data_IF_090714081498
#
_entry.id   IF_090714081498
#
_cell.length_a   1.000
_cell.length_b   1.000
_cell.length_c   1.000
_cell.angle_alpha   90.00
_cell.angle_beta   90.00
_cell.angle_gamma   90.00
#
_symmetry.space_group_name_H-M   'P 1'
#
loop_
_entity.id
_entity.type
_entity.pdbx_description
1 polymer ?
#
# COMPACT_ATOMS: atom_id res chain seq x y z
N UNK A 1 -11.97 -10.82 4.62
CA UNK A 1 -11.53 -10.00 2.96
C UNK A 1 -9.95 -9.45 2.45
N UNK A 2 -9.69 -9.27 1.89
CA UNK A 2 -8.30 -8.71 1.49
C UNK A 2 -8.44 -7.52 1.33
N UNK A 3 -7.38 -6.93 2.43
CA UNK A 3 -6.85 -5.24 2.28
C UNK A 3 -6.43 -4.99 0.91
N UNK A 4 -5.95 -4.03 0.39
CA UNK A 4 -5.33 -3.94 -1.13
C UNK A 4 -4.76 -2.47 -0.51
N UNK A 5 -3.77 -2.09 -0.66
CA UNK A 5 -2.73 -0.67 -0.87
C UNK A 5 -1.66 -1.03 -1.42
N UNK A 6 -1.48 0.18 -2.77
CA UNK A 6 -0.60 0.49 -3.44
C UNK A 6 0.12 1.97 -2.93
N UNK A 7 1.52 1.71 -2.48
CA UNK A 7 2.09 2.43 -2.43
C UNK A 7 2.64 3.19 -3.40
N UNK A 8 2.95 4.28 -3.76
CA UNK A 8 3.74 5.08 -4.72
C UNK A 8 4.51 6.07 -4.43
N UNK A 9 5.75 6.57 -4.73
CA UNK A 9 6.67 7.88 -4.50
C UNK A 9 7.43 7.76 -5.42
N UNK A 10 8.61 8.65 -4.76
CA UNK A 10 9.93 8.68 -5.13
C UNK A 10 10.61 7.52 -4.66
N UNK A 11 11.66 7.08 -5.31
CA UNK A 11 12.61 5.94 -4.85
C UNK A 11 13.67 6.59 -4.05
N UNK A 12 13.34 6.61 -2.32
CA UNK A 12 13.76 7.31 -1.38
C UNK A 12 13.39 6.95 -0.06
N UNK A 13 14.16 6.91 1.20
CA UNK A 13 14.30 6.58 2.49
C UNK A 13 12.42 6.64 3.27
N UNK A 14 11.62 7.60 2.39
CA UNK A 14 10.67 7.96 3.16
C UNK A 14 9.49 6.72 2.74
N UNK A 15 9.97 6.45 1.24
CA UNK A 15 8.61 5.27 0.20
C UNK A 15 9.41 3.81 1.35
N UNK A 16 10.51 3.65 1.53
CA UNK A 16 11.09 2.29 2.16
C UNK A 16 10.63 2.29 3.94
N UNK A 17 10.24 3.45 4.37
CA UNK A 17 9.68 3.42 5.65
C UNK A 17 8.21 2.73 5.53
N UNK A 18 7.76 3.67 4.58
CA UNK A 18 6.37 3.01 4.33
C UNK A 18 5.89 1.87 4.09
N UNK A 19 6.67 1.41 3.21
CA UNK A 19 6.99 0.10 2.96
C UNK A 19 6.71 -0.99 4.16
N UNK A 20 7.96 -1.04 5.27
CA UNK A 20 8.52 -1.22 5.95
C UNK A 20 7.53 -1.05 7.44
N UNK A 21 6.70 -0.01 7.63
CA UNK A 21 5.93 0.28 8.64
C UNK A 21 4.61 -0.66 7.99
N UNK A 22 3.96 -0.84 6.71
CA UNK A 22 2.92 -1.69 6.50
C UNK A 22 3.72 -3.81 6.43
N UNK A 23 4.80 -3.71 6.47
CA UNK A 23 4.84 -5.20 6.22
C UNK A 23 5.23 -5.38 7.99
N UNK A 24 5.64 -4.56 9.12
CA UNK A 24 5.24 -4.36 10.63
C UNK A 24 3.94 -4.43 11.02
N UNK A 25 3.02 -3.87 10.11
CA UNK A 25 1.58 -3.80 10.75
C UNK A 25 1.24 -5.16 9.95
N UNK A 26 1.70 -6.33 9.84
CA UNK A 26 1.06 -7.55 9.05
C UNK A 26 0.77 -7.77 8.07
N UNK A 27 1.17 -6.85 7.08
CA UNK A 27 0.81 -6.76 5.18
C UNK A 27 2.10 -7.71 4.74
N UNK A 28 2.08 -8.04 3.53
CA UNK A 28 2.58 -8.91 2.72
C UNK A 28 3.00 -8.35 1.59
N UNK A 29 3.53 -8.62 1.19
CA UNK A 29 4.19 -7.55 -0.48
C UNK A 29 3.56 -8.73 -1.92
N UNK A 30 3.20 -8.06 -2.59
CA UNK A 30 2.05 -8.39 -3.64
C UNK A 30 3.27 -8.16 -4.91
N UNK A 31 3.17 -9.25 -5.50
CA UNK A 31 4.65 -9.22 -6.75
C UNK A 31 5.25 -8.29 -6.73
N UNK A 32 6.48 -7.97 -7.68
CA UNK A 32 7.85 -7.33 -7.94
C UNK A 32 7.30 -5.34 -7.58
N UNK A 33 8.08 -4.87 -7.65
CA UNK A 33 8.23 -3.27 -7.38
C UNK A 33 7.73 -2.75 -9.02
N UNK A 34 7.12 -2.05 -8.79
CA UNK A 34 7.13 -1.43 -10.51
C UNK A 34 8.18 0.04 -10.21
N UNK A 35 8.68 0.21 -11.40
CA UNK A 35 9.34 2.05 -11.14
C UNK A 35 9.14 2.50 -12.74
N UNK A 36 9.27 3.57 -12.85
CA UNK A 36 8.97 4.29 -14.02
C UNK A 36 9.83 5.78 -13.67
N UNK A 37 10.50 6.26 -14.80
CA UNK A 37 11.02 7.84 -14.88
C UNK A 37 9.95 9.00 -15.10
N UNK A 38 9.79 10.10 -14.43
CA UNK A 38 9.19 10.64 -14.91
C UNK A 38 9.46 11.72 -15.39
N UNK A 39 10.86 11.89 -15.65
CA UNK A 39 11.90 13.01 -16.37
C UNK A 39 12.62 13.77 -15.07
N UNK A 40 12.70 13.47 -13.74
CA UNK A 40 13.46 13.98 -12.71
C UNK A 40 13.43 13.10 -11.84
N UNK A 41 12.68 12.04 -11.39
CA UNK A 41 13.00 11.18 -10.91
C UNK A 41 12.34 9.72 -10.67
N UNK A 42 12.73 8.85 -10.12
CA UNK A 42 12.70 7.56 -10.37
C UNK A 42 11.62 7.48 -9.59
N UNK A 43 10.23 7.24 -9.86
CA UNK A 43 8.86 6.72 -9.41
C UNK A 43 8.83 5.19 -9.22
N UNK A 44 8.81 5.02 -7.71
CA UNK A 44 8.51 3.37 -7.58
C UNK A 44 6.97 3.24 -7.20
N UNK A 45 6.62 1.60 -7.19
CA UNK A 45 5.38 1.39 -6.91
C UNK A 45 5.57 0.22 -6.18
N UNK A 46 4.34 -0.10 -4.93
CA UNK A 46 4.82 -1.25 -4.71
C UNK A 46 3.17 -1.57 -3.94
N UNK A 47 2.84 -2.65 -4.00
CA UNK A 47 1.51 -3.44 -3.77
C UNK A 47 1.72 -3.64 -2.13
N UNK A 48 0.76 -3.84 -1.18
CA UNK A 48 1.03 -4.43 -0.20
C UNK A 48 -0.66 -5.60 -0.16
N UNK A 49 -0.59 -6.32 0.55
CA UNK A 49 -2.02 -7.05 0.42
C UNK A 49 -2.14 -7.71 2.27
N UNK A 50 -3.03 -7.49 2.72
CA UNK A 50 -3.17 -8.02 4.02
C UNK A 50 -4.57 -9.04 3.94
N UNK A 51 -4.62 -10.20 4.28
CA UNK A 51 -5.92 -10.88 4.93
C UNK A 51 -6.59 -10.66 6.17
N UNK A 52 -7.60 -9.85 6.05
CA UNK A 52 -8.20 -9.54 7.66
C UNK A 52 -9.82 -10.20 7.82
N UNK A 53 -9.68 -10.42 9.06
CA UNK A 53 -11.19 -11.30 9.29
C UNK A 53 -11.96 -10.44 9.81
N UNK A 54 -11.74 -9.05 10.44
CA UNK A 54 -12.66 -8.19 11.20
C UNK A 54 -12.41 -7.34 10.50
N UNK A 55 -13.69 -6.27 9.70
CA UNK A 55 -13.63 -5.20 9.47
C UNK A 55 -12.82 -3.96 10.15
N UNK A 56 -12.90 -4.48 11.50
CA UNK A 56 -12.30 -3.46 12.53
C UNK A 56 -11.11 -3.27 12.27
N UNK A 57 -10.09 -4.42 10.98
CA UNK A 57 -8.68 -4.08 11.00
C UNK A 57 -8.29 -3.02 9.96
N UNK A 58 -9.38 -2.63 9.45
CA UNK A 58 -9.46 -2.00 8.00
C UNK A 58 -8.94 -0.57 8.58
N UNK A 59 -8.03 0.02 7.71
CA UNK A 59 -8.22 1.86 7.91
C UNK A 59 -9.60 2.20 7.52
N UNK A 60 -9.68 3.27 8.60
CA UNK A 60 -10.87 3.71 8.45
C UNK A 60 -11.20 4.71 7.25
N UNK A 61 -10.37 5.66 6.75
CA UNK A 61 -10.16 5.92 5.23
C UNK A 61 -10.73 4.79 4.16
N UNK A 62 -10.45 4.05 4.58
CA UNK A 62 -10.69 2.91 3.43
C UNK A 62 -12.03 1.97 3.58
N UNK A 63 -12.79 2.18 4.71
CA UNK A 63 -13.71 2.05 4.66
C UNK A 63 -14.93 2.41 4.37
N UNK A 64 -14.81 3.88 4.39
CA UNK A 64 -15.47 5.04 4.17
C UNK A 64 -15.30 5.29 2.56
N UNK A 65 -13.90 4.97 1.75
CA UNK A 65 -14.43 4.75 0.27
C UNK A 65 -15.13 3.01 0.31
N UNK A 66 -14.77 2.23 0.57
CA UNK A 66 -15.73 0.84 0.52
C UNK A 66 -17.21 1.42 0.19
N UNK A 67 -18.10 1.81 1.70
CA UNK A 67 -19.28 2.16 1.61
C UNK A 67 -19.79 3.51 0.42
N UNK A 68 -18.54 4.10 0.44
CA UNK A 68 -19.17 4.81 -0.98
C UNK A 68 -19.44 4.34 -2.88
N UNK A 69 -19.25 3.30 -2.65
CA UNK A 69 -19.01 2.86 -4.08
C UNK A 69 -19.53 1.17 -4.13
N UNK A 70 -20.40 1.55 -2.52
CA UNK A 70 -21.51 -0.05 -2.61
C UNK A 70 -22.60 0.33 -3.26
#
# INVERSE_FOLDING_TARGET
>A
MKVYRYFTGKDDVHFCARVTRALNEGYELYGSPTMSFNGTDVIVGQVVIKDVADESEIPEGLKEALAANS
#
